data_IF_996100108537
#
_entry.id   IF_996100108537
#
_cell.length_a   1.000
_cell.length_b   1.000
_cell.length_c   1.000
_cell.angle_alpha   90.00
_cell.angle_beta   90.00
_cell.angle_gamma   90.00
#
_symmetry.space_group_name_H-M   'P 1'
#
loop_
_entity.id
_entity.type
_entity.pdbx_description
1 polymer ?
#
# COMPACT_ATOMS: atom_id res chain seq x y z
N UNK A 1 -9.80 -0.26 18.69
CA UNK A 1 -10.47 0.91 17.94
C UNK A 1 -11.89 0.58 16.75
N UNK A 2 -12.77 1.54 17.21
CA UNK A 2 -13.75 1.30 16.35
C UNK A 2 -13.66 1.77 15.02
N UNK A 3 -14.03 0.10 14.29
CA UNK A 3 -14.06 0.06 12.45
C UNK A 3 -14.79 1.04 11.80
N UNK A 4 -15.67 2.01 12.23
CA UNK A 4 -16.88 2.50 11.62
C UNK A 4 -16.24 3.81 10.70
N UNK A 5 -14.65 4.43 10.70
CA UNK A 5 -13.95 5.41 10.16
C UNK A 5 -14.32 4.70 8.87
N UNK A 6 -14.37 5.80 8.06
CA UNK A 6 -14.26 5.55 6.15
C UNK A 6 -12.52 6.52 6.37
N UNK A 7 -12.20 6.32 4.99
CA UNK A 7 -11.03 6.73 4.78
C UNK A 7 -10.72 8.10 4.68
N UNK A 8 -11.75 8.50 3.99
CA UNK A 8 -12.21 9.89 4.05
C UNK A 8 -12.25 10.78 5.54
N UNK A 9 -12.45 10.53 6.23
CA UNK A 9 -12.30 10.78 7.98
C UNK A 9 -10.87 10.43 8.75
N UNK A 10 -10.30 9.64 7.92
CA UNK A 10 -8.69 9.24 8.47
C UNK A 10 -8.17 10.28 7.54
N UNK A 11 -8.01 10.62 6.75
CA UNK A 11 -7.52 11.60 6.13
C UNK A 11 -7.58 12.88 6.75
N UNK A 12 -9.11 13.18 6.91
CA UNK A 12 -9.06 13.86 7.89
C UNK A 12 -8.48 14.29 9.62
N UNK A 13 -8.47 13.34 10.14
CA UNK A 13 -7.76 13.34 10.92
C UNK A 13 -6.17 13.06 11.06
N UNK A 14 -5.92 12.61 10.29
CA UNK A 14 -4.46 12.91 9.80
C UNK A 14 -4.04 14.19 9.71
N UNK A 15 -4.77 14.81 8.73
CA UNK A 15 -4.33 16.03 8.13
C UNK A 15 -4.48 17.48 9.28
N UNK A 16 -5.26 16.63 10.27
CA UNK A 16 -5.79 17.70 11.85
C UNK A 16 -4.80 17.89 13.06
N UNK A 17 -3.71 16.25 12.72
CA UNK A 17 -2.70 16.06 13.99
C UNK A 17 -2.99 15.74 14.70
N UNK A 18 -4.39 15.56 15.12
CA UNK A 18 -5.44 15.23 16.38
C UNK A 18 -4.47 14.13 17.13
N UNK A 19 -3.97 13.14 16.20
CA UNK A 19 -3.89 11.81 16.72
C UNK A 19 -2.57 11.57 16.62
N UNK A 20 -1.58 12.36 17.08
CA UNK A 20 -0.12 12.69 17.01
C UNK A 20 0.37 12.58 15.88
N UNK A 21 1.71 12.32 16.03
CA UNK A 21 2.62 12.28 14.47
C UNK A 21 2.83 10.76 14.34
N UNK A 22 2.42 10.80 12.61
CA UNK A 22 2.21 9.51 12.01
C UNK A 22 3.41 8.47 11.95
N UNK A 23 3.48 7.16 12.71
CA UNK A 23 4.51 6.48 12.54
C UNK A 23 4.70 6.01 11.31
N UNK A 24 3.51 5.59 11.42
CA UNK A 24 3.80 3.78 10.32
C UNK A 24 2.05 3.41 9.57
N UNK A 25 2.29 3.13 8.61
CA UNK A 25 0.36 2.70 7.71
C UNK A 25 0.96 1.54 7.32
N UNK A 26 0.27 0.68 7.90
CA UNK A 26 0.36 -0.85 7.26
C UNK A 26 -0.95 -1.15 6.48
N UNK A 27 -1.02 -1.65 4.95
CA UNK A 27 -1.59 -2.16 4.24
C UNK A 27 -1.67 -3.36 4.01
N UNK A 28 -2.41 -4.44 4.30
CA UNK A 28 -2.86 -6.09 3.52
C UNK A 28 -4.32 -6.09 3.11
N UNK A 29 -3.78 -6.65 1.88
CA UNK A 29 -4.75 -6.92 0.86
C UNK A 29 -3.93 -8.51 0.20
N UNK A 30 -5.48 -9.19 0.68
CA UNK A 30 -5.11 -10.95 0.14
C UNK A 30 -6.42 -11.47 -0.23
N UNK A 31 -6.05 -12.68 -1.24
CA UNK A 31 -7.18 -13.73 -1.52
C UNK A 31 -6.65 -13.84 -3.05
N UNK A 32 -7.27 -15.04 -3.18
CA UNK A 32 -6.55 -16.07 -4.33
C UNK A 32 -7.71 -15.38 -5.80
N UNK A 33 -6.94 -15.89 -6.65
CA UNK A 33 -7.70 -15.32 -7.97
C UNK A 33 -6.99 -16.04 -8.75
N UNK A 34 -7.86 -16.14 -9.81
CA UNK A 34 -7.58 -17.25 -10.59
C UNK A 34 -6.50 -16.98 -11.99
N UNK A 35 -5.69 -17.54 -11.95
CA UNK A 35 -4.51 -17.57 -12.68
C UNK A 35 -4.82 -16.88 -13.53
N UNK A 36 -5.43 -17.03 -14.94
CA UNK A 36 -6.08 -16.87 -15.98
C UNK A 36 -6.53 -15.60 -15.94
N UNK A 37 -7.24 -15.06 -14.41
CA UNK A 37 -7.71 -13.71 -14.89
C UNK A 37 -6.44 -12.11 -14.36
N UNK A 38 -5.19 -12.62 -14.40
CA UNK A 38 -4.45 -11.63 -14.27
C UNK A 38 -3.18 -11.86 -15.11
N UNK A 39 -3.32 -10.25 -16.00
CA UNK A 39 -1.93 -10.02 -16.82
C UNK A 39 -0.90 -9.56 -16.46
N UNK A 40 -0.22 -9.30 -15.47
CA UNK A 40 1.33 -8.79 -14.87
C UNK A 40 0.62 -9.10 -13.42
N UNK A 41 2.25 -9.01 -13.05
CA UNK A 41 2.48 -9.12 -11.42
C UNK A 41 1.89 -8.11 -10.31
N UNK A 42 2.01 -8.50 -9.39
CA UNK A 42 1.12 -8.17 -8.05
C UNK A 42 0.90 -6.75 -8.00
N UNK A 43 2.51 -6.01 -8.04
CA UNK A 43 2.97 -4.82 -7.95
C UNK A 43 1.52 -3.66 -8.84
N UNK A 44 1.77 -3.93 -10.10
CA UNK A 44 0.63 -3.47 -10.86
C UNK A 44 -0.56 -3.86 -11.17
N UNK A 45 -1.07 -4.89 -10.83
CA UNK A 45 -2.69 -5.29 -10.44
C UNK A 45 -3.28 -5.05 -9.19
N UNK A 46 -2.20 -5.30 -8.06
CA UNK A 46 -2.85 -5.00 -6.48
C UNK A 46 -1.90 -3.67 -5.69
N UNK A 47 -1.22 -3.97 -5.70
CA UNK A 47 -0.43 -3.00 -4.78
C UNK A 47 -0.19 -1.86 -4.68
N UNK A 48 -0.91 -1.60 -6.17
CA UNK A 48 -0.99 0.02 -6.83
C UNK A 48 -1.96 0.52 -6.28
N UNK A 49 -2.89 0.10 -5.90
CA UNK A 49 -4.25 0.58 -5.27
C UNK A 49 -3.54 1.17 -3.57
N UNK A 50 -3.10 0.22 -2.71
CA UNK A 50 -2.42 0.42 -1.64
C UNK A 50 -1.26 2.09 -1.78
N UNK A 51 -0.54 1.68 -2.93
CA UNK A 51 0.36 2.93 -3.43
C UNK A 51 -0.67 3.72 -3.19
N UNK A 52 -1.65 4.35 -4.14
CA UNK A 52 -2.23 5.60 -4.40
C UNK A 52 -3.41 5.89 -2.83
N UNK A 53 -3.56 4.77 -2.28
CA UNK A 53 -4.11 5.46 -1.59
C UNK A 53 -3.49 6.15 0.06
N UNK A 54 -1.71 5.35 0.02
CA UNK A 54 -1.19 5.86 0.93
C UNK A 54 -0.12 7.56 0.61
N UNK A 55 -0.47 7.78 -0.77
CA UNK A 55 0.00 9.08 -1.37
C UNK A 55 -1.13 9.79 -0.96
N UNK A 56 -2.32 9.64 -0.87
CA UNK A 56 -3.44 9.94 -0.72
C UNK A 56 -3.39 10.50 0.44
N UNK A 57 -3.48 9.82 1.39
CA UNK A 57 -3.48 9.83 3.01
C UNK A 57 -2.54 10.90 3.59
N UNK A 58 -1.32 10.54 3.11
CA UNK A 58 -0.02 11.33 3.69
C UNK A 58 -0.06 12.53 2.68
N UNK A 59 -0.16 12.46 1.35
CA UNK A 59 -0.32 13.94 0.60
C UNK A 59 1.21 14.56 0.16
N UNK A 60 1.51 13.28 0.31
CA UNK A 60 3.41 12.91 0.02
C UNK A 60 3.79 12.04 -1.03
N UNK A 61 4.85 12.31 -1.42
CA UNK A 61 5.08 11.06 -2.10
C UNK A 61 6.83 10.14 -1.16
N UNK A 62 6.94 8.74 -1.80
CA UNK A 62 7.77 8.36 -0.94
C UNK A 62 9.19 8.97 -1.63
N UNK A 63 10.57 8.79 -0.68
CA UNK A 63 11.79 8.83 -0.76
C UNK A 63 12.25 7.55 -1.44
N UNK A 64 12.00 6.24 -0.72
CA UNK A 64 12.87 5.30 -1.26
C UNK A 64 11.67 4.21 -1.25
N UNK A 65 12.13 3.43 -2.12
CA UNK A 65 11.35 1.90 -1.84
C UNK A 65 11.80 0.57 -1.91
N UNK A 66 11.50 -0.27 -1.20
CA UNK A 66 12.23 -1.56 -1.07
C UNK A 66 11.39 -2.63 -1.12
N UNK A 67 11.57 -3.82 -2.05
CA UNK A 67 10.38 -5.19 -1.72
C UNK A 67 10.82 -6.30 -1.87
N UNK A 68 10.52 -6.80 -1.47
CA UNK A 68 10.46 -8.34 -1.50
C UNK A 68 8.98 -9.02 -2.02
N UNK A 69 9.74 -10.04 -3.24
CA UNK A 69 8.26 -10.47 -3.76
C UNK A 69 8.40 -12.21 -4.52
N UNK A 70 7.88 -13.02 -4.82
CA UNK A 70 8.10 -14.23 -5.26
C UNK A 70 6.36 -14.88 -6.42
N UNK A 71 7.05 -15.82 -6.42
CA UNK A 71 5.77 -16.78 -7.15
C UNK A 71 5.42 -18.09 -6.37
N UNK A 72 4.12 -18.53 -5.69
CA UNK A 72 4.32 -19.27 -5.83
C UNK A 72 3.37 -20.29 -6.36
N UNK A 73 2.18 -19.39 -7.07
CA UNK A 73 0.95 -20.49 -8.11
C UNK A 73 0.80 -19.50 -9.22
N UNK A 74 1.13 -18.60 -9.55
CA UNK A 74 0.85 -18.04 -11.07
C UNK A 74 2.13 -18.00 -11.53
N UNK A 75 2.34 -17.46 -13.08
CA UNK A 75 3.23 -16.91 -13.61
C UNK A 75 4.28 -15.58 -13.37
N UNK A 76 3.53 -14.76 -12.62
CA UNK A 76 3.80 -13.40 -12.51
C UNK A 76 3.77 -13.50 -10.72
N UNK A 77 4.84 -12.54 -10.28
CA UNK A 77 4.82 -12.99 -8.93
C UNK A 77 3.58 -12.46 -8.07
N UNK A 78 3.49 -13.19 -7.30
CA UNK A 78 1.51 -13.67 -6.84
C UNK A 78 1.74 -13.04 -5.32
N UNK A 79 2.87 -12.72 -4.89
CA UNK A 79 2.87 -12.12 -3.16
C UNK A 79 4.10 -10.80 -3.46
N UNK A 80 3.80 -10.22 -2.31
CA UNK A 80 4.79 -9.02 -2.21
C UNK A 80 4.72 -8.33 -1.10
N UNK A 81 5.61 -7.45 -0.45
CA UNK A 81 6.07 -6.77 0.65
C UNK A 81 6.68 -5.81 0.12
N UNK A 82 6.12 -4.09 -0.04
CA UNK A 82 6.88 -3.64 -0.03
C UNK A 82 6.97 -2.41 1.14
N UNK A 83 7.69 -1.95 1.22
CA UNK A 83 8.62 -0.80 2.10
C UNK A 83 8.52 0.27 1.62
N UNK A 84 7.76 1.59 1.88
CA UNK A 84 7.92 2.80 1.04
C UNK A 84 8.59 3.91 2.35
N UNK A 85 9.60 4.83 1.85
CA UNK A 85 10.21 5.20 3.17
C UNK A 85 9.68 6.67 2.85
N UNK A 86 9.41 7.70 3.58
CA UNK A 86 8.85 9.07 3.69
C UNK A 86 9.42 10.06 4.17
N UNK A 87 10.11 11.25 4.00
CA UNK A 87 10.38 12.48 4.91
C UNK A 87 10.02 12.33 6.36
N UNK A 88 10.87 12.58 6.66
CA UNK A 88 10.71 12.50 8.78
C UNK A 88 10.67 11.10 9.27
N UNK A 89 11.11 10.31 8.68
CA UNK A 89 10.91 8.44 8.98
C UNK A 89 9.97 7.65 9.25
N UNK A 90 8.48 8.50 7.95
CA UNK A 90 7.39 8.21 8.49
C UNK A 90 7.32 6.91 7.08
N UNK A 91 6.68 5.73 7.03
CA UNK A 91 6.63 4.37 6.65
C UNK A 91 5.33 3.67 6.25
N UNK A 92 5.63 3.23 5.00
CA UNK A 92 4.42 2.43 4.55
C UNK A 92 4.66 0.98 4.50
N UNK A 93 4.00 0.47 4.95
CA UNK A 93 4.15 -1.21 4.71
C UNK A 93 2.86 -1.91 3.89
N UNK A 94 2.95 -2.65 2.85
CA UNK A 94 2.42 -2.72 1.99
C UNK A 94 2.89 -4.19 1.53
N UNK A 95 1.75 -4.83 2.13
CA UNK A 95 1.70 -6.33 1.29
C UNK A 95 0.46 -6.70 1.10
N UNK A 96 0.73 -7.57 -0.14
CA UNK A 96 -0.04 -7.88 -0.90
C UNK A 96 -0.31 -9.74 -1.34
N UNK A 97 -0.93 -10.59 -1.58
CA UNK A 97 -0.85 -11.90 -1.71
C UNK A 97 -1.92 -12.28 -2.53
N UNK A 98 -1.85 -13.60 -3.63
CA UNK A 98 -2.72 -14.12 -4.32
C UNK A 98 -3.19 -15.20 -4.20
N UNK A 99 -2.81 -15.55 -2.77
CA UNK A 99 -2.64 -17.08 -2.38
C UNK A 99 -3.87 -17.20 -1.44
N UNK A 100 -3.59 -16.86 -0.28
CA UNK A 100 -4.38 -16.87 0.72
C UNK A 100 -6.14 -16.90 0.57
N UNK A 101 -6.64 -18.10 0.64
CA UNK A 101 -8.15 -18.48 0.59
C UNK A 101 -9.08 -17.44 0.79
N UNK A 102 -9.12 -16.26 1.10
CA UNK A 102 -10.04 -15.38 1.69
C UNK A 102 -9.83 -14.12 1.56
N UNK A 103 -10.84 -13.43 0.58
CA UNK A 103 -10.34 -11.90 -0.19
C UNK A 103 -10.17 -11.37 1.61
N UNK A 104 -9.38 -10.30 1.51
CA UNK A 104 -9.78 -9.46 2.96
C UNK A 104 -8.11 -8.29 3.10
N UNK A 105 -8.90 -6.84 3.25
CA UNK A 105 -8.06 -6.02 2.91
C UNK A 105 -8.26 -5.13 4.46
N UNK A 106 -7.03 -4.39 5.03
CA UNK A 106 -7.19 -3.97 5.84
C UNK A 106 -6.02 -2.77 5.70
N UNK A 107 -6.01 -1.87 6.82
CA UNK A 107 -5.30 -0.77 7.10
C UNK A 107 -4.74 -0.76 8.40
N UNK A 108 -3.51 -0.13 8.70
CA UNK A 108 -4.04 -0.02 10.43
C UNK A 108 -2.87 1.18 10.04
N UNK A 109 -2.72 1.74 10.72
CA UNK A 109 -2.08 3.59 10.91
C UNK A 109 -2.05 3.51 12.22
N UNK A 110 -0.73 3.64 12.97
CA UNK A 110 0.32 4.09 13.97
C UNK A 110 0.67 5.15 14.26
N UNK A 111 0.40 6.11 15.17
CA UNK A 111 0.79 7.08 15.57
C UNK A 111 1.23 7.21 16.83
N UNK A 112 1.67 8.42 17.21
CA UNK A 112 2.04 8.95 18.95
C UNK A 112 1.26 8.64 19.51
N UNK A 113 -0.43 8.59 19.53
CA UNK A 113 -1.11 8.85 20.30
C UNK A 113 -1.97 7.21 20.28
N UNK A 114 -1.65 6.41 19.45
CA UNK A 114 -2.99 5.28 19.28
C UNK A 114 -2.54 4.53 17.75
N UNK A 115 -3.48 4.14 17.71
CA UNK A 115 -3.44 3.19 16.24
C UNK A 115 -5.51 3.33 16.23
N UNK A 116 -5.31 3.63 14.80
CA UNK A 116 -6.60 3.49 14.29
C UNK A 116 -6.57 2.16 12.75
N UNK A 117 -7.63 0.86 12.84
CA UNK A 117 -7.94 0.39 12.20
C UNK A 117 -9.00 0.15 11.47
N UNK A 118 -9.03 -0.15 10.34
CA UNK A 118 -9.78 0.05 8.76
C UNK A 118 -10.14 -1.56 8.09
N UNK A 119 -11.09 -1.65 8.22
CA UNK A 119 -11.69 -3.05 7.53
C UNK A 119 -12.31 -2.33 5.80
N UNK A 120 -11.05 -2.51 4.82
CA UNK A 120 -11.42 -2.27 3.15
C UNK A 120 -11.81 -3.19 2.53
N UNK A 121 -12.11 -4.65 3.08
CA UNK A 121 -12.68 -5.72 2.38
C UNK A 121 -13.63 -5.93 1.52
N UNK A 122 -14.82 -4.94 1.74
CA UNK A 122 -15.77 -4.41 1.26
C UNK A 122 -15.94 -3.14 0.98
N UNK A 123 -14.62 -2.40 0.99
CA UNK A 123 -14.71 -0.67 0.25
C UNK A 123 -14.41 -0.64 -1.25
N UNK A 124 -14.93 -0.49 -1.78
CA UNK A 124 -14.57 -0.93 -3.26
C UNK A 124 -14.59 0.46 -4.15
N UNK A 125 -14.40 1.34 -3.39
CA UNK A 125 -14.30 3.14 -3.66
C UNK A 125 -12.99 3.27 -3.78
N UNK A 126 -12.20 3.40 -5.03
CA UNK A 126 -10.82 3.63 -5.50
C UNK A 126 -10.52 4.97 -5.11
N UNK A 127 -9.93 5.17 -4.44
CA UNK A 127 -9.33 6.62 -4.25
C UNK A 127 -8.71 7.26 -5.63
N UNK A 128 -10.41 8.65 -5.87
CA UNK A 128 -9.58 8.87 -7.04
C UNK A 128 -9.46 10.00 -7.14
N UNK A 129 -7.53 10.13 -7.53
CA UNK A 129 -7.17 11.52 -7.31
C UNK A 129 -6.09 11.63 -8.44
N UNK A 130 -4.88 12.45 -8.19
CA UNK A 130 -4.25 13.02 -9.55
C UNK A 130 -2.84 12.56 -9.38
N UNK A 131 -2.82 10.90 -8.31
CA UNK A 131 -1.80 10.67 -8.14
C UNK A 131 -1.55 9.07 -9.30
N UNK A 132 -2.81 8.62 -9.79
CA UNK A 132 -2.10 7.48 -10.73
C UNK A 132 -0.95 7.28 -11.14
N UNK A 133 -0.72 8.44 -11.92
CA UNK A 133 0.55 8.15 -12.28
C UNK A 133 1.85 7.95 -11.43
N UNK A 134 1.82 8.69 -10.55
CA UNK A 134 3.06 8.86 -9.27
C UNK A 134 2.95 6.88 -8.77
N UNK A 135 1.58 6.66 -8.49
CA UNK A 135 1.52 5.22 -7.75
C UNK A 135 2.30 3.95 -8.93
N UNK A 136 1.58 4.29 -10.72
CA UNK A 136 2.13 3.49 -11.19
C UNK A 136 3.96 3.52 -11.10
N UNK A 137 4.36 4.53 -11.16
CA UNK A 137 6.06 4.75 -11.25
C UNK A 137 6.42 3.88 -9.80
N UNK A 138 6.05 4.27 -8.64
CA UNK A 138 5.97 3.46 -7.87
C UNK A 138 5.87 2.06 -7.76
N UNK A 139 4.81 1.67 -8.36
CA UNK A 139 5.19 0.04 -8.03
C UNK A 139 5.74 -0.71 -9.07
N UNK A 140 6.40 0.35 -10.39
CA UNK A 140 7.47 -0.26 -10.71
C UNK A 140 8.48 -0.37 -10.60
N UNK A 141 9.03 0.67 -9.90
CA UNK A 141 10.26 0.67 -8.74
C UNK A 141 10.11 -0.38 -7.85
N UNK A 142 8.87 -0.28 -7.58
CA UNK A 142 9.21 -1.46 -6.02
C UNK A 142 9.12 -3.09 -6.84
N UNK A 143 8.54 -3.18 -8.29
CA UNK A 143 8.91 -4.57 -8.48
C UNK A 143 10.56 -4.77 -9.20
N UNK A 144 11.17 -3.71 -9.88
CA UNK A 144 12.64 -3.54 -9.97
C UNK A 144 13.36 -3.61 -8.53
N UNK A 145 13.17 -2.49 -7.31
CA UNK A 145 13.19 -3.52 -6.16
C UNK A 145 13.20 -4.69 -6.02
N UNK A 146 12.84 -5.52 -6.43
CA UNK A 146 12.09 -7.12 -6.04
C UNK A 146 13.02 -8.05 -7.03
N UNK A 147 13.12 -7.59 -8.16
CA UNK A 147 13.97 -8.41 -8.95
C UNK A 147 15.59 -7.98 -8.76
N UNK A 148 16.06 -6.59 -8.25
CA UNK A 148 17.42 -6.79 -8.00
C UNK A 148 17.34 -7.16 -6.78
N UNK A 149 16.66 -6.96 -5.37
CA UNK A 149 17.04 -7.16 -4.39
C UNK A 149 17.46 -5.74 -3.82
N UNK A 150 17.70 -4.94 -3.93
CA UNK A 150 17.89 -3.60 -3.61
C UNK A 150 17.15 -2.83 -3.19
N UNK A 151 17.15 -1.42 -2.52
CA UNK A 151 16.60 -0.11 -1.97
C UNK A 151 16.72 0.78 -3.39
N UNK A 152 15.21 1.15 -3.84
CA UNK A 152 15.57 1.96 -4.93
C UNK A 152 14.92 3.23 -4.47
N UNK A 153 15.96 4.65 -4.56
CA UNK A 153 15.69 5.79 -4.01
C UNK A 153 15.06 6.86 -5.45
N UNK A 154 13.88 7.35 -4.70
CA UNK A 154 13.13 8.34 -5.63
C UNK A 154 12.74 9.51 -5.81
N UNK A 155 12.71 9.91 -7.02
CA UNK A 155 12.79 11.14 -7.39
C UNK A 155 11.83 12.25 -8.33
N UNK A 156 10.00 11.93 -7.57
CA UNK A 156 9.23 12.22 -7.92
C UNK A 156 8.68 13.20 -7.53
N UNK A 157 8.30 13.79 -8.88
CA UNK A 157 7.87 15.50 -8.58
C UNK A 157 6.41 15.85 -8.53
#
# INVERSE_FOLDING_TARGET
MNSNITLAQTKEFLDSEKNGKLIRIEFSNEGSVDSTSVDSNIFLESSINDIETAIWLLDETPQLVFAISGKISNEFDDFATILLGFKDNKTVIISSNWVTPNHKRSCNIVSTNGKISLDLTKDNTSVKNENGDKARKIAEASFLSSQKGIPIYLELK
#
